data_IF_982021881678
#
_entry.id   IF_982021881678
#
_cell.length_a   1.000
_cell.length_b   1.000
_cell.length_c   1.000
_cell.angle_alpha   90.00
_cell.angle_beta   90.00
_cell.angle_gamma   90.00
#
_symmetry.space_group_name_H-M   'P 1'
#
loop_
_entity.id
_entity.type
_entity.pdbx_description
1 polymer ?
#
# COMPACT_ATOMS: atom_id res chain seq x y z
N UNK A 1 23.95 11.66 -36.11
CA UNK A 1 22.92 13.01 -36.49
C UNK A 1 22.36 12.41 -34.75
N UNK A 2 22.63 12.61 -34.04
CA UNK A 2 21.34 12.88 -32.85
C UNK A 2 21.68 13.94 -32.06
N UNK A 3 22.58 15.12 -32.33
CA UNK A 3 22.42 16.26 -31.28
C UNK A 3 20.55 16.94 -31.43
N UNK A 4 20.06 17.01 -32.09
CA UNK A 4 18.93 18.36 -31.99
C UNK A 4 17.69 17.58 -31.16
N UNK A 5 17.73 16.35 -31.02
CA UNK A 5 16.36 16.18 -30.15
C UNK A 5 17.22 16.49 -28.50
N UNK A 6 18.20 15.92 -28.14
CA UNK A 6 18.93 15.94 -26.45
C UNK A 6 19.30 17.43 -26.29
N UNK A 7 19.11 18.42 -27.38
CA UNK A 7 19.38 19.90 -26.67
C UNK A 7 18.25 20.88 -26.16
N UNK A 8 17.27 20.13 -27.09
CA UNK A 8 15.77 20.91 -27.33
C UNK A 8 15.13 20.77 -25.66
N UNK A 9 15.10 19.54 -25.03
CA UNK A 9 14.68 18.58 -24.12
C UNK A 9 15.59 19.10 -22.76
N UNK A 10 16.95 19.38 -22.83
CA UNK A 10 17.99 19.51 -21.82
C UNK A 10 17.46 21.13 -21.64
N UNK A 11 17.60 22.18 -22.60
CA UNK A 11 18.24 23.46 -22.76
C UNK A 11 16.58 24.10 -21.82
N UNK A 12 15.56 23.65 -22.35
CA UNK A 12 14.28 23.76 -21.14
C UNK A 12 14.25 23.67 -19.63
N UNK A 13 14.83 22.39 -19.19
CA UNK A 13 15.25 22.25 -18.37
C UNK A 13 16.00 22.57 -17.46
N UNK A 14 17.28 22.63 -17.84
CA UNK A 14 18.38 23.64 -17.55
C UNK A 14 18.32 25.31 -17.32
N UNK A 15 16.97 25.74 -18.22
CA UNK A 15 16.75 27.23 -17.98
C UNK A 15 16.15 27.29 -16.75
N UNK A 16 15.16 26.23 -16.44
CA UNK A 16 14.42 25.93 -15.01
C UNK A 16 15.37 26.09 -13.49
N UNK A 17 16.18 25.66 -13.79
CA UNK A 17 17.52 25.53 -12.78
C UNK A 17 18.77 26.95 -12.63
N UNK A 18 18.40 27.78 -12.12
CA UNK A 18 19.45 29.33 -11.93
C UNK A 18 20.37 28.79 -11.06
N UNK A 19 20.93 27.50 -11.46
CA UNK A 19 22.28 27.15 -10.57
C UNK A 19 23.73 27.06 -11.59
N UNK A 20 24.41 27.63 -11.38
CA UNK A 20 25.62 26.73 -12.00
C UNK A 20 25.68 26.06 -11.88
N UNK A 21 25.74 24.87 -13.28
CA UNK A 21 26.53 23.36 -13.90
C UNK A 21 27.65 22.72 -12.42
N UNK A 22 28.21 23.34 -11.76
CA UNK A 22 28.99 23.14 -11.34
C UNK A 22 28.61 22.65 -9.37
N UNK A 23 27.84 23.35 -9.42
CA UNK A 23 27.58 23.89 -7.90
C UNK A 23 26.00 22.65 -8.09
N UNK A 24 25.71 21.84 -9.54
CA UNK A 24 24.44 21.00 -9.35
C UNK A 24 25.71 19.91 -9.30
N UNK A 25 26.56 19.66 -9.53
CA UNK A 25 27.37 18.42 -9.49
C UNK A 25 28.15 18.23 -8.28
N UNK A 26 27.89 19.36 -7.41
CA UNK A 26 29.01 19.21 -5.64
C UNK A 26 27.29 18.65 -5.47
N UNK A 27 26.30 19.67 -5.63
CA UNK A 27 25.16 19.24 -4.66
C UNK A 27 25.01 17.21 -4.71
N UNK A 28 25.07 16.73 -5.90
CA UNK A 28 24.94 15.64 -6.42
C UNK A 28 25.78 14.54 -5.70
N UNK A 29 27.07 15.17 -5.39
CA UNK A 29 28.39 14.42 -5.09
C UNK A 29 28.27 14.68 -3.49
N UNK A 30 27.70 15.34 -2.59
CA UNK A 30 27.79 15.55 -1.34
C UNK A 30 26.80 14.92 -0.74
N UNK A 31 25.44 14.81 -1.61
CA UNK A 31 24.03 14.59 -1.11
C UNK A 31 23.35 15.62 -0.44
N UNK A 32 23.39 16.90 -0.76
CA UNK A 32 22.83 17.69 0.22
C UNK A 32 21.29 17.68 0.44
N UNK A 33 20.69 17.55 0.83
CA UNK A 33 19.58 17.03 1.80
C UNK A 33 18.50 18.30 1.80
N UNK A 34 19.07 19.52 2.15
CA UNK A 34 18.16 21.22 2.03
C UNK A 34 18.21 21.39 0.66
N UNK A 35 19.14 21.20 -0.53
CA UNK A 35 18.75 21.81 -1.73
C UNK A 35 18.12 20.56 -2.81
N UNK A 36 18.46 19.26 -2.44
CA UNK A 36 17.91 18.79 -2.91
C UNK A 36 16.25 17.82 -2.71
N UNK A 37 15.32 18.10 -4.13
CA UNK A 37 13.84 17.65 -3.83
C UNK A 37 14.21 16.48 -5.25
N UNK A 38 12.49 15.93 -4.65
CA UNK A 38 12.76 14.59 -5.82
C UNK A 38 12.33 14.67 -7.03
N UNK A 39 11.48 16.21 -7.24
CA UNK A 39 11.33 16.29 -8.53
C UNK A 39 12.72 16.82 -8.96
N UNK A 40 13.51 17.42 -8.44
CA UNK A 40 14.56 17.97 -9.23
C UNK A 40 15.84 16.48 -9.87
N UNK A 41 15.69 15.44 -8.76
CA UNK A 41 16.25 14.44 -9.28
C UNK A 41 15.49 13.70 -10.26
N UNK A 42 14.44 13.45 -10.14
CA UNK A 42 13.55 12.95 -11.13
C UNK A 42 13.83 13.26 -12.58
N UNK A 43 13.69 14.93 -12.55
CA UNK A 43 14.02 15.43 -13.94
C UNK A 43 15.30 15.45 -14.31
N UNK A 44 16.33 14.83 -13.25
CA UNK A 44 17.80 15.15 -13.85
C UNK A 44 17.82 13.37 -14.27
N UNK A 45 17.08 12.34 -13.71
CA UNK A 45 17.02 11.13 -14.15
C UNK A 45 16.92 10.81 -15.87
N UNK A 46 15.32 11.93 -16.22
CA UNK A 46 14.59 11.40 -17.16
C UNK A 46 15.04 12.48 -18.13
N UNK A 47 16.31 13.59 -18.25
CA UNK A 47 16.71 14.25 -19.31
C UNK A 47 18.57 13.98 -19.22
N UNK A 48 19.06 13.01 -18.69
CA UNK A 48 20.10 13.25 -18.44
C UNK A 48 20.38 12.29 -19.58
N UNK A 49 21.69 12.20 -20.29
CA UNK A 49 21.63 11.53 -21.76
C UNK A 49 22.61 10.12 -21.16
N UNK A 50 22.58 9.50 -22.16
CA UNK A 50 22.58 7.75 -21.91
C UNK A 50 24.32 7.74 -21.51
N UNK A 51 24.48 6.94 -20.54
CA UNK A 51 26.13 7.21 -20.06
C UNK A 51 27.24 6.76 -21.23
N UNK A 52 26.97 5.96 -22.47
CA UNK A 52 27.88 5.92 -23.58
C UNK A 52 28.20 7.92 -24.48
N UNK A 53 26.72 8.72 -23.90
CA UNK A 53 26.76 9.86 -24.77
C UNK A 53 27.80 11.26 -23.60
N UNK A 54 27.33 10.47 -22.65
CA UNK A 54 28.33 11.44 -21.41
C UNK A 54 29.89 10.84 -22.19
N UNK A 55 30.53 9.64 -21.69
CA UNK A 55 31.59 9.67 -22.65
C UNK A 55 31.87 10.21 -23.86
N UNK A 56 31.31 9.62 -24.85
CA UNK A 56 31.58 11.11 -25.82
C UNK A 56 31.87 12.34 -26.11
N UNK A 57 30.73 13.05 -24.86
CA UNK A 57 30.69 14.60 -24.47
C UNK A 57 32.00 14.87 -23.52
N UNK A 58 32.34 13.80 -22.47
CA UNK A 58 34.18 14.29 -21.96
C UNK A 58 35.04 14.49 -23.02
N UNK A 59 35.08 13.72 -24.23
CA UNK A 59 36.29 14.09 -25.49
C UNK A 59 36.26 15.35 -25.67
N UNK A 60 34.87 16.05 -25.56
CA UNK A 60 34.87 17.19 -26.28
C UNK A 60 35.05 18.62 -25.47
N UNK A 61 35.72 18.66 -24.46
CA UNK A 61 36.27 19.02 -23.27
C UNK A 61 36.99 20.21 -23.57
N UNK A 62 37.68 20.30 -24.81
CA UNK A 62 38.29 21.44 -24.72
C UNK A 62 37.73 22.09 -26.14
N UNK A 63 36.60 22.04 -26.20
CA UNK A 63 35.60 22.97 -26.82
C UNK A 63 34.41 23.78 -26.05
N UNK A 64 34.50 23.32 -24.47
CA UNK A 64 33.53 23.66 -23.90
C UNK A 64 32.81 24.61 -24.50
N UNK A 65 33.06 25.95 -24.71
CA UNK A 65 32.84 27.21 -24.65
C UNK A 65 32.34 27.55 -26.09
N UNK A 66 32.28 26.73 -26.98
CA UNK A 66 31.95 26.23 -28.48
C UNK A 66 30.20 25.89 -28.30
N UNK A 67 30.28 24.79 -27.26
CA UNK A 67 29.20 23.62 -27.72
C UNK A 67 27.78 24.88 -26.76
N UNK A 68 26.76 23.78 -27.23
CA UNK A 68 25.22 24.61 -26.30
C UNK A 68 25.06 24.24 -24.91
N UNK A 69 24.50 25.04 -24.24
CA UNK A 69 24.30 24.41 -22.74
C UNK A 69 24.04 23.47 -22.41
N UNK A 70 23.53 22.55 -22.83
CA UNK A 70 22.86 21.01 -22.72
C UNK A 70 24.37 20.08 -22.92
N UNK A 71 25.42 20.08 -23.77
CA UNK A 71 26.46 19.80 -24.04
C UNK A 71 27.31 20.09 -22.78
N UNK A 72 27.59 21.08 -22.67
CA UNK A 72 28.43 21.81 -21.46
C UNK A 72 27.54 21.07 -20.08
N UNK A 73 26.52 21.06 -20.04
CA UNK A 73 25.90 20.69 -18.70
C UNK A 73 26.17 19.17 -19.02
N UNK A 74 26.29 18.01 -19.86
CA UNK A 74 26.62 16.71 -20.13
C UNK A 74 27.78 16.49 -19.82
N UNK A 75 29.22 17.28 -20.12
CA UNK A 75 30.35 17.60 -19.82
C UNK A 75 30.75 17.64 -18.06
N UNK A 76 29.74 18.72 -17.46
CA UNK A 76 30.36 18.56 -16.13
C UNK A 76 29.85 17.78 -15.26
N UNK A 77 28.46 17.25 -15.62
CA UNK A 77 27.92 15.95 -15.32
C UNK A 77 28.17 14.52 -15.82
N UNK A 78 29.32 14.65 -16.69
CA UNK A 78 30.35 13.21 -17.06
C UNK A 78 31.54 13.16 -16.22
N UNK A 79 31.60 14.13 -15.29
CA UNK A 79 32.90 13.68 -14.23
C UNK A 79 32.61 13.01 -13.15
N UNK A 80 30.97 13.07 -12.59
CA UNK A 80 30.31 12.12 -12.02
C UNK A 80 30.04 10.89 -12.01
N UNK A 81 31.49 9.70 -11.43
CA UNK A 81 31.26 8.37 -11.42
C UNK A 81 29.62 7.60 -11.20
N UNK A 82 29.23 6.77 -12.07
CA UNK A 82 27.86 6.04 -11.74
C UNK A 82 26.71 7.08 -11.65
N UNK A 83 26.88 8.11 -12.16
CA UNK A 83 26.11 9.24 -11.66
C UNK A 83 24.57 8.39 -12.26
N UNK A 84 23.85 7.79 -12.92
CA UNK A 84 22.62 7.05 -12.84
C UNK A 84 22.56 6.76 -11.11
N UNK A 85 23.25 5.57 -10.80
CA UNK A 85 23.37 4.40 -10.01
C UNK A 85 23.10 5.74 -8.84
N UNK A 86 23.99 6.74 -8.63
CA UNK A 86 23.76 7.52 -7.60
C UNK A 86 22.92 8.83 -7.41
N UNK A 87 21.94 8.45 -8.47
CA UNK A 87 20.79 9.87 -8.83
C UNK A 87 19.80 9.08 -8.50
N UNK A 88 19.39 7.40 -8.71
CA UNK A 88 18.32 6.37 -7.97
C UNK A 88 18.63 6.10 -6.48
N UNK A 89 20.39 6.28 -6.11
CA UNK A 89 20.28 6.23 -4.87
C UNK A 89 19.18 7.52 -3.79
N UNK A 90 20.00 8.65 -4.17
CA UNK A 90 19.60 10.00 -3.71
C UNK A 90 18.07 9.64 -3.73
N UNK A 91 17.22 9.43 -4.58
CA UNK A 91 16.12 9.75 -5.26
C UNK A 91 15.42 8.60 -4.38
N UNK A 92 15.87 7.46 -4.05
CA UNK A 92 15.36 6.61 -3.28
C UNK A 92 15.52 7.04 -1.79
N UNK A 93 16.70 7.54 -1.12
CA UNK A 93 16.74 8.16 -0.12
C UNK A 93 16.00 9.07 0.18
N UNK A 94 15.10 9.66 -0.71
CA UNK A 94 14.54 11.08 -0.45
C UNK A 94 13.51 10.73 -0.22
N UNK A 95 12.58 9.21 -0.92
CA UNK A 95 11.28 9.06 -1.33
C UNK A 95 11.22 7.69 -0.39
N UNK A 96 12.09 7.57 0.56
CA UNK A 96 12.21 6.20 1.22
C UNK A 96 11.24 6.23 2.21
N UNK A 97 11.33 7.24 3.43
CA UNK A 97 10.67 8.16 4.49
C UNK A 97 8.73 7.80 4.05
N UNK A 98 8.68 8.69 3.12
CA UNK A 98 7.34 8.60 2.54
C UNK A 98 6.95 7.48 2.13
N UNK A 99 7.70 6.80 1.55
CA UNK A 99 6.99 5.02 1.13
C UNK A 99 7.17 4.15 2.42
N UNK A 100 7.86 4.25 3.12
CA UNK A 100 8.14 3.54 4.64
C UNK A 100 6.29 4.30 5.62
N UNK A 101 6.46 5.56 5.59
CA UNK A 101 5.23 6.11 6.56
C UNK A 101 3.48 5.54 5.02
N UNK A 102 3.72 5.57 4.37
CA UNK A 102 2.75 5.06 3.32
C UNK A 102 2.50 3.34 4.06
N UNK A 103 3.76 2.76 3.32
CA UNK A 103 3.23 1.06 3.95
C UNK A 103 3.25 0.55 5.35
N UNK A 104 3.50 1.47 6.57
CA UNK A 104 3.55 1.30 7.85
C UNK A 104 2.29 1.06 8.16
N UNK A 105 0.84 2.05 8.49
CA UNK A 105 -0.11 1.98 8.74
C UNK A 105 -0.80 0.57 8.27
N UNK A 106 -0.94 0.50 7.13
CA UNK A 106 -1.78 -0.52 6.47
C UNK A 106 -1.05 -2.29 7.37
N UNK A 107 0.10 -1.93 7.74
CA UNK A 107 0.98 -3.62 8.31
C UNK A 107 0.08 -3.11 9.45
N UNK A 108 0.32 -2.24 10.51
CA UNK A 108 -0.25 -2.07 11.58
C UNK A 108 -1.75 -2.61 11.93
N UNK A 109 -2.46 -2.07 10.93
CA UNK A 109 -4.06 -2.34 10.88
C UNK A 109 -4.25 -3.40 10.69
N UNK A 110 -3.72 -4.04 9.98
CA UNK A 110 -3.93 -5.67 9.15
C UNK A 110 -3.74 -6.47 10.51
N UNK A 111 -2.27 -6.41 11.37
CA UNK A 111 -1.79 -6.75 12.39
C UNK A 111 -2.56 -6.48 13.67
N UNK A 112 -3.24 -5.32 14.28
CA UNK A 112 -4.19 -5.06 15.14
C UNK A 112 -5.65 -5.59 14.95
N UNK A 113 -6.49 -5.74 13.44
CA UNK A 113 -7.06 -5.87 13.26
C UNK A 113 -7.51 -7.79 13.37
N UNK A 114 -6.66 -8.94 13.06
CA UNK A 114 -6.14 -10.06 13.45
C UNK A 114 -5.95 -10.19 14.70
N UNK A 115 -4.88 -9.55 15.91
CA UNK A 115 -5.02 -9.49 17.10
C UNK A 115 -6.80 -9.33 17.74
N UNK A 116 -7.21 -8.09 17.56
CA UNK A 116 -8.61 -7.98 17.80
C UNK A 116 -9.84 -9.50 17.28
N UNK A 117 -9.85 -9.76 16.51
CA UNK A 117 -10.51 -10.73 15.89
C UNK A 117 -10.30 -11.81 17.40
N UNK A 118 -8.97 -12.19 17.07
CA UNK A 118 -8.72 -13.38 17.94
C UNK A 118 -9.29 -12.95 19.41
N UNK A 119 -8.70 -11.66 19.87
CA UNK A 119 -9.06 -11.55 21.34
C UNK A 119 -10.60 -10.85 21.86
N UNK A 120 -10.99 -11.21 20.90
CA UNK A 120 -12.71 -10.60 20.97
C UNK A 120 -13.53 -11.40 21.05
N UNK A 121 -13.66 -11.64 22.71
CA UNK A 121 -14.60 -12.60 23.96
C UNK A 121 -16.00 -12.29 23.33
N UNK A 122 -16.88 -10.80 22.72
CA UNK A 122 -18.16 -10.58 21.96
C UNK A 122 -17.87 -11.18 20.56
N UNK A 123 -17.31 -11.21 19.64
CA UNK A 123 -17.41 -11.96 18.58
C UNK A 123 -17.44 -13.38 18.79
N UNK A 124 -16.22 -14.22 19.42
CA UNK A 124 -16.09 -15.54 19.32
C UNK A 124 -17.79 -16.28 20.52
N UNK A 125 -18.29 -15.30 21.42
CA UNK A 125 -19.78 -16.40 21.94
C UNK A 125 -20.66 -15.43 20.36
N UNK A 126 -20.12 -14.58 19.80
CA UNK A 126 -21.56 -14.46 18.26
C UNK A 126 -21.22 -15.75 17.14
N UNK A 127 -20.05 -16.24 16.91
CA UNK A 127 -19.93 -17.68 16.40
C UNK A 127 -20.42 -19.01 16.76
N UNK A 128 -20.45 -19.05 18.05
CA UNK A 128 -20.84 -20.11 18.92
C UNK A 128 -22.49 -19.91 19.10
N UNK A 129 -23.23 -18.51 19.07
CA UNK A 129 -24.48 -18.56 18.30
C UNK A 129 -25.06 -18.85 17.17
N UNK A 130 -24.08 -18.66 16.56
CA UNK A 130 -24.39 -18.95 14.83
C UNK A 130 -24.17 -20.44 14.77
N UNK A 131 -23.48 -21.29 15.30
CA UNK A 131 -23.25 -22.26 15.24
C UNK A 131 -24.40 -23.63 15.75
N UNK A 132 -24.66 -23.03 17.26
CA UNK A 132 -25.43 -23.13 17.58
C UNK A 132 -27.06 -23.28 17.10
N UNK A 133 -27.32 -22.40 16.24
CA UNK A 133 -28.67 -21.96 15.61
C UNK A 133 -28.46 -22.72 14.68
N UNK A 134 -27.50 -22.55 13.52
CA UNK A 134 -27.10 -23.34 12.36
C UNK A 134 -26.85 -24.63 12.31
N UNK A 135 -26.66 -25.27 13.67
CA UNK A 135 -26.69 -26.24 13.35
C UNK A 135 -27.76 -26.91 14.08
N UNK A 136 -29.40 -26.28 14.82
CA UNK A 136 -30.30 -26.28 14.95
C UNK A 136 -31.03 -26.60 14.09
N UNK A 137 -31.21 -25.62 13.11
CA UNK A 137 -31.93 -25.42 12.02
C UNK A 137 -31.53 -26.77 10.88
N UNK A 138 -30.08 -27.20 10.67
CA UNK A 138 -29.51 -28.18 9.53
C UNK A 138 -30.16 -29.24 10.62
N UNK A 139 -30.93 -29.84 11.41
CA UNK A 139 -30.86 -30.92 12.11
C UNK A 139 -31.61 -31.62 10.97
N UNK A 140 -30.92 -33.23 10.78
CA UNK A 140 -31.30 -33.93 9.95
C UNK A 140 -30.85 -34.07 8.43
N UNK A 141 -29.94 -32.75 8.62
CA UNK A 141 -29.14 -32.25 7.00
C UNK A 141 -27.96 -32.89 6.84
N UNK A 142 -26.72 -33.37 6.41
CA UNK A 142 -26.12 -33.56 5.36
C UNK A 142 -24.69 -32.70 6.27
N UNK A 143 -25.36 -31.40 6.49
CA UNK A 143 -24.63 -30.14 7.71
C UNK A 143 -24.96 -29.78 9.25
N UNK A 144 -26.15 -31.35 9.68
CA UNK A 144 -26.37 -31.71 11.01
C UNK A 144 -25.03 -31.65 12.01
N UNK A 145 -24.99 -31.15 13.08
CA UNK A 145 -23.52 -31.19 14.29
C UNK A 145 -22.43 -31.23 13.65
N UNK A 146 -22.19 -29.59 12.41
CA UNK A 146 -20.79 -29.30 12.39
C UNK A 146 -20.09 -28.63 13.96
N UNK A 147 -18.53 -28.96 13.71
CA UNK A 147 -17.85 -28.11 14.49
C UNK A 147 -17.74 -26.46 14.03
N UNK A 148 -17.31 -26.04 13.21
CA UNK A 148 -17.79 -25.03 13.03
C UNK A 148 -17.90 -24.50 11.26
N UNK A 149 -18.00 -23.13 10.64
CA UNK A 149 -18.73 -22.74 9.69
C UNK A 149 -17.24 -21.88 9.14
N UNK A 150 -17.43 -21.51 7.66
CA UNK A 150 -16.42 -20.56 7.38
C UNK A 150 -17.07 -19.50 7.66
N UNK A 151 -16.17 -18.12 7.79
CA UNK A 151 -16.63 -16.89 8.27
C UNK A 151 -17.10 -15.97 7.84
N UNK A 152 -16.87 -16.29 5.83
CA UNK A 152 -17.80 -16.06 5.25
C UNK A 152 -19.68 -15.92 5.01
N UNK A 153 -19.57 -16.85 5.69
CA UNK A 153 -21.55 -17.53 6.10
C UNK A 153 -21.97 -15.96 6.59
N UNK A 154 -21.21 -15.72 7.41
CA UNK A 154 -21.93 -14.35 8.46
C UNK A 154 -22.10 -12.96 7.58
N UNK A 155 -22.16 -13.25 6.58
CA UNK A 155 -22.25 -12.23 5.49
C UNK A 155 -23.91 -12.90 4.33
N UNK A 156 -24.54 -14.28 4.63
CA UNK A 156 -24.82 -14.96 4.47
C UNK A 156 -26.25 -14.70 5.49
N UNK A 157 -26.28 -14.70 6.58
CA UNK A 157 -27.11 -15.22 7.38
C UNK A 157 -28.26 -13.95 7.16
N UNK A 158 -28.71 -12.49 6.40
CA UNK A 158 -29.09 -12.16 6.17
C UNK A 158 -29.85 -12.26 5.51
N UNK A 159 -29.71 -13.67 3.98
CA UNK A 159 -30.37 -14.00 2.67
C UNK A 159 -31.46 -15.00 3.16
N UNK A 160 -31.19 -15.86 4.77
CA UNK A 160 -32.27 -16.41 5.39
C UNK A 160 -33.32 -15.89 5.93
N UNK A 161 -34.47 -15.84 5.50
CA UNK A 161 -35.63 -15.73 5.75
C UNK A 161 -36.81 -16.76 7.10
N UNK A 162 -37.50 -16.09 7.52
CA UNK A 162 -38.61 -16.61 7.83
C UNK A 162 -39.56 -16.67 7.23
N UNK A 163 -40.52 -17.85 7.44
CA UNK A 163 -41.65 -18.60 6.63
C UNK A 163 -42.44 -17.36 6.08
N UNK A 164 -42.59 -16.09 6.60
CA UNK A 164 -44.05 -14.92 6.78
C UNK A 164 -42.71 -13.93 5.78
N UNK A 165 -41.65 -14.17 5.76
CA UNK A 165 -40.39 -13.31 5.14
C UNK A 165 -40.06 -12.32 5.62
N UNK A 166 -40.65 -11.70 6.99
CA UNK A 166 -40.52 -10.41 7.60
C UNK A 166 -39.63 -10.04 8.46
N UNK A 167 -39.08 -11.10 8.69
CA UNK A 167 -37.96 -11.03 9.03
C UNK A 167 -36.96 -11.92 8.90
N UNK A 168 -35.18 -12.13 8.85
CA UNK A 168 -34.13 -12.21 8.57
C UNK A 168 -33.44 -13.21 9.55
N UNK A 169 -32.55 -14.38 9.68
CA UNK A 169 -31.74 -15.17 10.63
C UNK A 169 -31.15 -13.99 11.26
N UNK A 170 -30.35 -13.34 10.63
CA UNK A 170 -29.65 -12.00 10.97
C UNK A 170 -30.44 -11.13 12.22
N UNK A 171 -31.34 -11.26 12.05
CA UNK A 171 -32.09 -9.89 12.31
C UNK A 171 -32.42 -10.91 14.15
N UNK A 172 -33.06 -11.91 13.76
CA UNK A 172 -33.96 -13.22 14.85
C UNK A 172 -32.53 -13.16 15.67
N UNK A 173 -31.08 -13.40 15.21
CA UNK A 173 -29.82 -13.88 15.76
C UNK A 173 -29.62 -12.17 16.58
N UNK A 174 -29.49 -11.47 16.53
CA UNK A 174 -29.48 -10.30 16.99
C UNK A 174 -30.34 -9.41 18.09
N UNK A 175 -31.70 -10.16 17.69
CA UNK A 175 -32.58 -9.59 18.92
C UNK A 175 -32.42 -10.78 20.50
N UNK A 176 -31.73 -12.06 20.01
CA UNK A 176 -31.75 -12.72 20.53
C UNK A 176 -30.40 -12.99 21.21
N UNK A 177 -29.50 -12.42 20.67
CA UNK A 177 -28.09 -11.65 21.23
C UNK A 177 -28.46 -10.32 22.45
N UNK A 178 -29.37 -9.45 21.43
CA UNK A 178 -29.61 -8.40 23.15
C UNK A 178 -30.76 -9.35 24.46
N UNK A 179 -31.52 -9.97 24.05
CA UNK A 179 -32.11 -10.39 25.18
C UNK A 179 -31.58 -11.00 25.70
N UNK A 180 -30.44 -11.94 25.74
CA UNK A 180 -29.81 -13.43 26.29
C UNK A 180 -28.01 -12.98 26.85
N UNK A 181 -28.14 -12.18 25.85
CA UNK A 181 -25.94 -11.90 25.95
C UNK A 181 -25.92 -10.61 25.38
N UNK A 182 -26.18 -9.46 26.13
CA UNK A 182 -25.99 -7.94 26.30
C UNK A 182 -25.17 -7.41 25.19
N UNK A 183 -23.57 -8.33 26.19
CA UNK A 183 -22.24 -8.34 26.06
C UNK A 183 -21.73 -7.96 24.60
N UNK A 184 -22.34 -9.10 23.97
CA UNK A 184 -22.40 -9.68 22.51
C UNK A 184 -22.32 -8.36 21.69
N UNK A 185 -23.28 -7.81 21.91
CA UNK A 185 -23.26 -6.49 20.99
C UNK A 185 -22.86 -5.20 20.98
N UNK A 186 -21.49 -5.77 21.94
CA UNK A 186 -20.22 -4.42 21.88
C UNK A 186 -19.31 -4.68 20.92
N UNK A 187 -19.21 -6.20 20.59
CA UNK A 187 -18.06 -6.19 19.75
C UNK A 187 -17.79 -5.83 18.58
N UNK A 188 -18.44 -4.77 17.90
CA UNK A 188 -17.97 -3.73 16.99
C UNK A 188 -17.05 -3.20 17.26
N UNK A 189 -17.19 -2.57 18.45
CA UNK A 189 -15.89 -1.30 19.57
C UNK A 189 -14.62 -2.36 19.87
N UNK A 190 -14.72 -3.77 19.53
CA UNK A 190 -13.59 -4.53 20.00
C UNK A 190 -12.60 -4.67 18.22
N UNK A 191 -13.60 -3.98 17.13
CA UNK A 191 -13.04 -4.66 16.06
C UNK A 191 -12.69 -3.05 15.45
N UNK A 192 -11.73 -2.81 15.94
CA UNK A 192 -11.38 -0.89 15.22
C UNK A 192 -10.87 -1.04 13.87
N UNK A 193 -9.98 -2.13 14.22
CA UNK A 193 -9.13 -1.97 12.97
C UNK A 193 -9.16 -2.76 11.63
N UNK A 194 -10.55 -3.11 11.97
CA UNK A 194 -11.21 -4.37 11.02
C UNK A 194 -11.42 -3.75 9.51
N UNK A 195 -12.04 -2.39 9.57
CA UNK A 195 -12.44 -1.54 8.81
C UNK A 195 -11.35 -1.22 7.67
N UNK A 196 -10.10 -0.57 8.30
CA UNK A 196 -8.96 -0.31 7.86
C UNK A 196 -8.43 -0.99 7.21
N UNK A 197 -8.07 -2.02 7.50
CA UNK A 197 -7.52 -3.75 7.39
C UNK A 197 -8.08 -3.98 5.78
N UNK A 198 -9.29 -3.96 6.09
CA UNK A 198 -10.22 -4.69 5.02
C UNK A 198 -9.92 -3.46 3.48
N UNK A 199 -9.61 -1.90 3.46
CA UNK A 199 -9.54 -1.51 2.78
C UNK A 199 -7.78 -1.54 1.87
N UNK A 200 -7.16 -2.10 3.01
CA UNK A 200 -5.32 -2.04 2.93
C UNK A 200 -4.87 -2.76 1.62
N UNK A 201 -4.68 -2.09 0.63
CA UNK A 201 -4.25 -3.24 -0.79
C UNK A 201 -3.27 -4.47 0.13
N UNK A 202 -3.50 -5.75 0.48
CA UNK A 202 -2.39 -6.62 0.48
C UNK A 202 -1.44 -6.87 -0.98
N UNK A 203 -1.24 -6.13 -1.79
CA UNK A 203 -0.89 -6.81 -2.71
C UNK A 203 0.74 -5.52 -3.02
N UNK A 204 0.24 -4.60 -2.56
CA UNK A 204 0.92 -3.38 -2.04
C UNK A 204 1.90 -3.77 -1.42
N UNK A 205 2.23 -4.56 -0.64
CA UNK A 205 3.32 -5.22 0.49
C UNK A 205 3.58 -6.47 0.07
N UNK A 206 4.88 -6.90 -0.84
CA UNK A 206 5.42 -8.35 -0.95
C UNK A 206 5.93 -8.91 0.14
N UNK A 207 5.80 -8.11 1.42
CA UNK A 207 6.23 -8.94 2.92
C UNK A 207 4.99 -9.52 3.68
N UNK A 208 3.51 -8.98 3.32
CA UNK A 208 2.70 -9.78 4.19
C UNK A 208 2.72 -11.00 3.08
N UNK A 209 2.60 -10.90 1.77
CA UNK A 209 2.64 -11.93 1.12
C UNK A 209 3.61 -13.39 1.28
N UNK A 210 4.74 -12.70 1.59
CA UNK A 210 5.59 -13.80 1.71
C UNK A 210 6.31 -14.13 3.24
N UNK A 211 6.07 -13.51 3.50
CA UNK A 211 5.69 -13.92 5.38
C UNK A 211 6.05 -15.49 5.72
N UNK A 212 7.19 -16.39 6.17
CA UNK A 212 7.20 -17.36 6.38
C UNK A 212 6.67 -17.86 7.79
N UNK A 213 6.78 -16.61 8.77
CA UNK A 213 6.49 -16.70 10.17
C UNK A 213 4.81 -16.75 10.33
N UNK A 214 4.16 -16.33 9.91
CA UNK A 214 2.88 -16.22 10.22
C UNK A 214 1.84 -16.48 8.83
N UNK A 215 1.55 -17.70 8.89
CA UNK A 215 0.96 -17.96 7.31
C UNK A 215 -0.69 -17.32 7.53
N UNK A 216 -1.37 -17.53 8.32
CA UNK A 216 -2.36 -16.82 8.97
C UNK A 216 -2.82 -15.29 8.19
N UNK A 217 -1.45 -14.69 8.61
CA UNK A 217 -2.13 -13.20 8.09
C UNK A 217 -2.63 -12.81 6.79
N UNK A 218 -1.94 -14.03 5.75
CA UNK A 218 -2.71 -13.79 4.00
C UNK A 218 -3.82 -14.35 3.85
N UNK A 219 -4.63 -15.18 5.05
CA UNK A 219 -6.05 -15.95 4.94
C UNK A 219 -6.95 -14.81 5.74
N UNK A 220 -6.16 -14.55 7.02
CA UNK A 220 -6.70 -12.96 7.20
C UNK A 220 -7.14 -12.17 6.69
N UNK A 221 -6.39 -11.50 5.58
CA UNK A 221 -6.13 -10.41 4.94
C UNK A 221 -7.00 -10.77 3.88
N UNK A 222 -7.23 -11.58 3.57
CA UNK A 222 -8.58 -12.18 2.18
C UNK A 222 -9.71 -12.02 2.85
N UNK A 223 -10.00 -12.36 4.33
CA UNK A 223 -11.09 -12.84 5.19
C UNK A 223 -12.03 -11.57 5.42
N UNK A 224 -10.24 -10.65 6.11
CA UNK A 224 -11.04 -9.00 6.34
C UNK A 224 -11.52 -8.36 5.41
N UNK A 225 -11.36 -8.50 3.74
CA UNK A 225 -12.12 -7.93 3.25
C UNK A 225 -13.44 -8.67 2.79
N UNK A 226 -14.02 -9.70 3.10
CA UNK A 226 -15.32 -10.27 3.01
C UNK A 226 -16.03 -10.03 4.70
N UNK A 227 -15.21 -9.36 5.61
CA UNK A 227 -16.19 -9.07 7.00
C UNK A 227 -16.45 -7.68 7.17
N UNK A 228 -15.45 -6.82 6.73
CA UNK A 228 -15.88 -5.49 6.57
C UNK A 228 -17.59 -5.22 5.81
N UNK A 229 -18.12 -4.86 6.57
CA UNK A 229 -18.97 -4.33 6.09
C UNK A 229 -19.08 -3.12 5.09
N UNK A 230 -19.34 -3.35 3.71
CA UNK A 230 -19.97 -2.42 2.79
C UNK A 230 -20.87 -1.81 3.70
N UNK A 231 -20.75 -0.17 4.12
CA UNK A 231 -21.59 0.52 4.84
C UNK A 231 -22.68 -0.14 5.39
N UNK A 232 -22.64 -0.15 6.78
CA UNK A 232 -23.84 0.22 7.41
C UNK A 232 -24.81 1.21 6.83
N UNK A 233 -24.98 1.36 5.56
CA UNK A 233 -26.39 2.52 5.30
C UNK A 233 -27.35 1.72 5.93
N UNK A 234 -27.65 1.97 7.49
CA UNK A 234 -29.05 1.92 8.00
C UNK A 234 -29.83 3.13 7.84
N UNK A 235 -30.46 2.34 6.14
CA UNK A 235 -32.13 3.48 5.87
C UNK A 235 -32.85 2.60 6.23
#
# INVERSE_FOLDING_TARGET
MAPLSLCARAAIFLGSFRLPYEEIRDIVLEVDEERLSEALIQNLIKNLPEQKELSALAELKAEYEELCESEQFGIVMSSVKLLRSRLNGILFKLTFEEQLNNIRPDIMNVTFACEEVKKSDGFSKLLEMVLLVGNYMNAGSRNAQTFGFNVSFLCKLRDTKSTDQSTTLLHFLADKCEELHPEILKFPDELEHVESASKGEARSCPYISTCPERPWCRTACEQLTTIAPRSMDLQ
#
